data_IF_075748115162
#
_entry.id   IF_075748115162
#
_cell.length_a   1.000
_cell.length_b   1.000
_cell.length_c   1.000
_cell.angle_alpha   90.00
_cell.angle_beta   90.00
_cell.angle_gamma   90.00
#
_symmetry.space_group_name_H-M   'P 1'
#
loop_
_entity.id
_entity.type
_entity.pdbx_description
1 polymer ?
#
# COMPACT_ATOMS: atom_id res chain seq x y z
N UNK A 1 9.04 5.53 -15.99
CA UNK A 1 7.68 5.88 -14.83
C UNK A 1 8.69 4.76 -13.78
N UNK A 2 8.99 4.86 -12.58
CA UNK A 2 9.53 4.06 -11.59
C UNK A 2 8.78 2.36 -11.52
N UNK A 3 8.60 1.47 -12.32
CA UNK A 3 8.28 0.29 -11.96
C UNK A 3 8.58 -0.37 -10.44
N UNK A 4 9.65 0.36 -10.33
CA UNK A 4 10.42 -0.85 -9.22
C UNK A 4 10.17 -0.03 -7.63
N UNK A 5 9.41 0.78 -7.49
CA UNK A 5 9.23 1.38 -6.24
C UNK A 5 8.34 0.52 -5.39
N UNK A 6 8.62 0.07 -4.49
CA UNK A 6 7.27 -1.26 -3.33
C UNK A 6 6.61 0.19 -2.23
N UNK A 7 5.89 0.42 -2.65
CA UNK A 7 5.49 1.48 -1.30
C UNK A 7 4.72 0.74 -0.28
N UNK A 8 5.09 0.57 0.86
CA UNK A 8 4.36 0.08 2.39
C UNK A 8 3.45 0.68 3.07
N UNK A 9 2.23 0.75 3.26
CA UNK A 9 1.56 2.02 3.75
C UNK A 9 0.98 1.46 5.39
N UNK A 10 1.56 1.56 5.94
CA UNK A 10 1.08 1.32 7.19
C UNK A 10 -0.26 2.20 8.09
N UNK A 11 -1.64 1.83 8.25
CA UNK A 11 -2.83 2.23 8.85
C UNK A 11 -3.47 1.64 9.34
N UNK A 12 -4.53 2.08 10.06
CA UNK A 12 -5.33 1.24 11.04
C UNK A 12 -6.25 0.74 10.45
N UNK A 13 -6.90 -0.57 10.95
CA UNK A 13 -7.37 -2.12 10.06
C UNK A 13 -9.21 -0.71 10.25
N UNK A 14 -9.53 0.06 10.71
CA UNK A 14 -10.59 0.58 10.31
C UNK A 14 -10.86 1.16 9.42
N UNK A 15 -9.99 1.69 8.50
CA UNK A 15 -9.30 2.82 7.80
C UNK A 15 -9.30 2.11 6.47
N UNK A 16 -9.34 0.92 6.52
CA UNK A 16 -9.12 -0.29 5.21
C UNK A 16 -10.47 0.27 3.85
N UNK A 17 -11.70 0.23 4.84
CA UNK A 17 -12.70 0.67 3.61
C UNK A 17 -12.33 1.58 2.63
N UNK A 18 -11.74 2.63 3.22
CA UNK A 18 -11.18 4.06 2.42
C UNK A 18 -10.02 3.46 1.29
N UNK A 19 -9.16 2.59 1.89
CA UNK A 19 -8.00 2.00 0.59
C UNK A 19 -9.06 1.13 -0.55
N UNK A 20 -10.10 0.43 0.26
CA UNK A 20 -10.65 -0.26 -1.35
C UNK A 20 -10.95 0.42 -1.69
N UNK A 21 -11.99 1.43 -1.41
CA UNK A 21 -12.54 2.61 -1.93
C UNK A 21 -11.68 3.25 -3.30
N UNK A 22 -10.59 3.83 -2.82
CA UNK A 22 -9.56 4.10 -3.68
C UNK A 22 -9.04 3.27 -4.83
N UNK A 23 -8.38 2.10 -4.04
CA UNK A 23 -8.27 0.82 -5.27
C UNK A 23 -9.18 0.69 -6.27
N UNK A 24 -10.20 1.04 -6.00
CA UNK A 24 -11.65 0.57 -7.48
C UNK A 24 -11.61 1.63 -8.08
N UNK A 25 -11.17 3.00 -7.82
CA UNK A 25 -10.66 4.43 -8.87
C UNK A 25 -9.96 4.54 -9.31
N UNK A 26 -9.22 3.50 -9.15
CA UNK A 26 -7.93 3.66 -9.98
C UNK A 26 -7.62 2.30 -11.33
N UNK A 27 -7.14 3.22 -12.63
CA UNK A 27 -6.95 2.88 -13.61
C UNK A 27 -5.56 3.18 -14.13
N UNK A 28 -4.86 1.96 -14.62
CA UNK A 28 -5.15 0.56 -14.82
C UNK A 28 -5.14 -0.30 -13.32
N UNK A 29 -5.98 -1.32 -13.00
CA UNK A 29 -5.89 -1.50 -11.98
C UNK A 29 -4.90 -2.56 -11.71
N UNK A 30 -4.09 -1.97 -10.25
CA UNK A 30 -2.81 -2.88 -10.46
C UNK A 30 -3.22 -3.59 -8.47
N UNK A 31 -2.16 -4.43 -8.51
CA UNK A 31 -2.24 -5.66 -7.25
C UNK A 31 -1.93 -4.75 -5.93
N UNK A 32 -2.29 -4.93 -5.13
CA UNK A 32 -2.02 -4.23 -3.94
C UNK A 32 -2.56 -5.76 -2.85
N UNK A 33 -1.20 -6.06 -1.86
CA UNK A 33 -1.49 -7.03 -0.80
C UNK A 33 -1.57 -6.19 0.56
N UNK A 34 -2.70 -6.66 1.35
CA UNK A 34 -2.52 -6.72 2.66
C UNK A 34 -2.28 -7.35 3.69
N UNK A 35 -1.92 -7.10 4.49
CA UNK A 35 -1.15 -8.19 5.54
C UNK A 35 -1.65 -7.40 7.20
N UNK A 36 -1.94 -7.82 7.96
CA UNK A 36 -1.61 -7.74 9.34
C UNK A 36 -0.52 -7.26 9.77
N UNK A 37 -0.66 -5.48 10.50
CA UNK A 37 0.99 -5.59 10.86
C UNK A 37 1.17 -6.34 12.26
N UNK A 38 2.58 -6.90 11.82
CA UNK A 38 3.47 -8.09 12.84
C UNK A 38 3.51 -6.66 14.27
N UNK A 39 3.61 -5.69 14.03
CA UNK A 39 4.67 -4.50 15.12
C UNK A 39 3.56 -3.70 16.15
N UNK A 40 2.10 -3.43 15.22
CA UNK A 40 1.02 -2.77 15.60
C UNK A 40 -0.10 -3.20 15.91
N UNK A 41 -0.84 -3.98 16.91
CA UNK A 41 -1.94 -4.78 16.87
C UNK A 41 -3.44 -3.08 16.29
N UNK A 42 -4.22 -3.84 15.94
CA UNK A 42 -5.16 -3.40 14.97
C UNK A 42 -4.84 -2.42 14.14
N UNK A 43 -3.36 -2.45 13.66
CA UNK A 43 -3.11 -1.96 12.14
C UNK A 43 -2.72 -2.99 11.05
N UNK A 44 -2.46 -2.23 9.99
CA UNK A 44 -2.64 -2.93 8.77
C UNK A 44 -1.68 -2.76 7.71
N UNK A 45 -0.58 -3.48 6.82
CA UNK A 45 -0.07 -3.23 5.75
C UNK A 45 -0.61 -2.89 4.75
N UNK A 46 -0.62 -1.93 3.89
CA UNK A 46 -1.29 -1.99 2.49
C UNK A 46 0.59 -1.79 1.30
N UNK A 47 0.39 -3.12 0.88
CA UNK A 47 1.70 -2.83 -0.33
C UNK A 47 0.61 -2.72 -1.88
N UNK A 48 1.85 -1.87 -2.37
CA UNK A 48 1.53 -1.48 -4.07
C UNK A 48 2.42 -1.00 -4.71
N UNK A 49 2.79 -1.22 -5.85
CA UNK A 49 3.52 -0.24 -6.76
C UNK A 49 2.93 0.53 -7.81
N UNK A 50 1.50 0.93 -7.24
CA UNK A 50 0.84 1.84 -7.89
C UNK A 50 1.09 2.94 -7.04
N UNK A 51 1.64 4.29 -7.87
CA UNK A 51 2.26 5.46 -7.35
C UNK A 51 1.19 6.28 -6.73
N UNK A 52 -0.04 6.94 -7.78
CA UNK A 52 -1.20 7.56 -7.34
C UNK A 52 -2.15 7.16 -6.40
N UNK A 53 -2.00 5.85 -6.22
CA UNK A 53 -3.19 4.73 -5.56
C UNK A 53 -2.42 5.39 -3.95
N UNK A 54 -1.22 4.57 -4.32
CA UNK A 54 -0.41 4.88 -2.58
C UNK A 54 -0.76 6.49 -2.26
N UNK A 55 -0.57 7.56 -2.90
CA UNK A 55 -0.83 8.79 -2.95
C UNK A 55 -2.00 9.20 -2.32
N UNK A 56 -3.02 8.83 -2.92
CA UNK A 56 -4.07 8.66 -2.29
C UNK A 56 -4.80 8.19 -1.24
N UNK A 57 -4.23 6.77 -1.36
CA UNK A 57 -4.32 6.76 0.71
C UNK A 57 -3.47 7.50 1.64
N UNK A 58 -2.47 7.86 0.83
CA UNK A 58 -1.89 8.96 2.45
C UNK A 58 -2.43 10.69 2.65
N UNK A 59 -3.34 10.59 1.18
CA UNK A 59 -3.78 12.27 1.47
C UNK A 59 -5.27 11.69 2.56
N UNK A 60 -5.83 10.30 1.94
CA UNK A 60 -7.34 10.57 2.62
C UNK A 60 -7.27 9.94 3.90
N UNK A 61 -6.06 9.61 4.15
CA UNK A 61 -5.53 8.89 5.95
C UNK A 61 -4.66 9.32 6.10
N UNK A 62 -4.90 10.44 7.13
CA UNK A 62 -3.50 10.80 7.52
C UNK A 62 -2.60 10.49 8.50
N UNK A 63 -3.42 9.38 9.39
CA UNK A 63 -2.77 8.70 10.22
C UNK A 63 -1.92 7.36 9.34
N UNK A 64 -1.47 7.42 8.03
CA UNK A 64 -1.16 6.36 7.22
C UNK A 64 0.55 7.10 7.38
N UNK A 65 0.94 6.01 7.22
CA UNK A 65 2.53 6.08 7.07
C UNK A 65 2.93 5.42 6.06
N UNK A 66 3.65 5.93 4.87
CA UNK A 66 3.99 5.18 4.05
C UNK A 66 5.59 4.73 4.69
N UNK A 67 6.50 3.86 3.68
CA UNK A 67 7.43 3.58 3.40
C UNK A 67 7.71 3.07 2.61
N UNK A 68 8.67 3.73 1.42
CA UNK A 68 9.29 3.34 0.11
C UNK A 68 10.46 2.69 0.16
N UNK A 69 10.23 1.31 -0.71
CA UNK A 69 11.09 0.19 -0.67
C UNK A 69 11.79 0.23 -1.65
N UNK A 70 13.10 0.85 -2.12
CA UNK A 70 13.87 0.94 -3.36
C UNK A 70 14.59 -0.55 -3.43
N UNK A 71 14.26 -1.11 -2.74
CA UNK A 71 14.83 -2.52 -2.65
C UNK A 71 14.44 -3.60 -4.13
N UNK A 72 15.40 -3.90 -5.52
CA UNK A 72 14.69 -4.57 -6.29
C UNK A 72 14.33 -6.12 -5.74
N UNK A 73 13.20 -6.52 -6.15
CA UNK A 73 12.27 -7.54 -6.00
C UNK A 73 13.39 -8.92 -6.07
N UNK A 74 13.18 -9.48 -4.71
CA UNK A 74 13.56 -10.58 -4.66
C UNK A 74 13.35 -11.47 -5.61
N UNK A 75 13.09 -11.65 -6.59
CA UNK A 75 12.97 -12.82 -7.57
C UNK A 75 13.23 -14.04 -6.84
N UNK A 76 12.27 -14.44 -6.16
CA UNK A 76 12.26 -16.29 -5.42
C UNK A 76 12.00 -17.18 -6.95
N UNK A 77 13.31 -17.98 -7.62
CA UNK A 77 13.02 -18.85 -8.60
C UNK A 77 11.61 -19.71 -8.48
N UNK A 78 11.29 -20.12 -8.70
CA UNK A 78 10.18 -21.06 -8.28
C UNK A 78 10.61 -22.25 -8.82
#
# INVERSE_FOLDING_TARGET
>A
MNENKLYQIGLPIEKLSNVHLNWTCYEPRQKMIISPSVKNEGWVVVETRHTEFAAAIINDIPEAKVHVLDNPVKIVKL
#
